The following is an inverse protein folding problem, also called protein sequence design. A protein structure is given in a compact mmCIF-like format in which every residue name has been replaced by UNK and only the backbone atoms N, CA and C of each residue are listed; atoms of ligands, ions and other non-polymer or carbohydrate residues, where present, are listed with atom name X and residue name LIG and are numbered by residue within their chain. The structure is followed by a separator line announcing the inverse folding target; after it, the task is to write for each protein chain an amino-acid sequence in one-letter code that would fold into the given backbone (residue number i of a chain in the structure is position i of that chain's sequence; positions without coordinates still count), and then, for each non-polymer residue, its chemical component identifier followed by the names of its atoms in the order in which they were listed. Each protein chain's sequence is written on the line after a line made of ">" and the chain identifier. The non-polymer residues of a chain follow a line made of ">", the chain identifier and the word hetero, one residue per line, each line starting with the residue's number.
data_IF_255046276348
#
_entry.id   IF_255046276348
#
_cell.length_a   1.000
_cell.length_b   1.000
_cell.length_c   1.000
_cell.angle_alpha   90.00
_cell.angle_beta   90.00
_cell.angle_gamma   90.00
#
_symmetry.space_group_name_H-M   'P 1'
#
loop_
_entity.id
_entity.type
_entity.pdbx_description
1 polymer ?
#
# COMPACT_ATOMS: atom_id res chain seq x y z
N UNK A 1 5.46 -13.83 13.46
CA UNK A 1 5.22 -13.90 11.43
C UNK A 1 4.12 -12.70 11.85
N UNK A 2 3.89 -11.16 11.24
CA UNK A 2 3.08 -10.13 11.49
C UNK A 2 1.98 -10.34 10.14
N UNK A 3 0.53 -9.80 10.66
CA UNK A 3 -0.36 -9.84 9.82
C UNK A 3 -0.06 -8.37 8.94
N UNK A 4 -0.47 -8.39 7.37
CA UNK A 4 -0.21 -7.40 6.96
C UNK A 4 0.10 -7.82 5.06
N UNK A 5 0.79 -6.93 4.25
CA UNK A 5 0.31 -5.29 4.23
C UNK A 5 -1.15 -5.26 4.56
N UNK A 6 -0.96 -4.33 5.17
CA UNK A 6 -2.46 -3.50 5.20
C UNK A 6 -2.92 -2.57 4.32
N UNK A 7 -3.82 -2.58 3.80
CA UNK A 7 -4.31 -1.59 2.79
C UNK A 7 -5.43 -0.58 3.28
N UNK A 8 -5.60 0.20 3.31
CA UNK A 8 -6.80 1.02 3.98
C UNK A 8 -6.68 1.90 3.20
N UNK A 9 -8.49 2.20 2.86
CA UNK A 9 -9.83 2.89 2.37
C UNK A 9 -10.14 4.24 3.11
N UNK A 10 -10.30 5.17 2.71
CA UNK A 10 -10.92 6.16 3.27
C UNK A 10 -12.56 6.73 2.42
N UNK A 11 -13.65 6.73 3.23
CA UNK A 11 -15.13 6.73 2.64
C UNK A 11 -16.05 7.14 4.22
N UNK A 12 -16.68 8.31 3.81
CA UNK A 12 -17.84 8.37 4.32
C UNK A 12 -18.85 6.88 4.77
N UNK A 13 -19.36 7.18 5.92
CA UNK A 13 -20.10 6.50 6.79
C UNK A 13 -21.17 5.39 5.32
N UNK A 14 -21.52 6.82 5.27
CA UNK A 14 -22.73 6.94 4.06
C UNK A 14 -22.60 5.89 2.95
N UNK A 15 -21.54 5.70 2.34
CA UNK A 15 -20.78 5.17 1.26
C UNK A 15 -19.97 4.17 1.53
N UNK A 16 -19.90 3.33 2.93
CA UNK A 16 -18.97 2.57 3.49
C UNK A 16 -19.22 0.85 3.02
N UNK A 17 -20.94 0.72 2.96
CA UNK A 17 -21.60 -0.64 2.77
C UNK A 17 -21.29 -0.66 1.00
N UNK A 18 -21.21 0.43 0.51
CA UNK A 18 -21.52 0.55 -1.11
C UNK A 18 -20.50 0.34 -1.30
N UNK A 19 -19.25 0.81 -1.04
CA UNK A 19 -17.89 0.75 -1.51
C UNK A 19 -17.12 -0.49 -0.95
N UNK A 20 -17.72 -1.34 -0.14
CA UNK A 20 -17.48 -2.37 0.21
C UNK A 20 -17.64 -3.51 -0.81
N UNK A 21 -18.97 -3.05 -1.13
CA UNK A 21 -19.51 -4.04 -1.89
C UNK A 21 -19.60 -3.98 -3.17
N UNK A 22 -18.78 -3.10 -3.58
CA UNK A 22 -17.95 -2.77 -5.01
C UNK A 22 -16.83 -3.68 -4.81
N UNK A 23 -16.28 -3.70 -4.00
CA UNK A 23 -14.55 -4.28 -4.01
C UNK A 23 -14.84 -5.26 -3.97
N UNK A 24 -15.83 -6.16 -3.12
CA UNK A 24 -15.81 -7.87 -3.10
C UNK A 24 -15.84 -8.18 -4.14
N UNK A 25 -16.61 -7.58 -5.22
CA UNK A 25 -16.80 -8.72 -6.45
C UNK A 25 -15.00 -8.90 -7.60
N UNK A 26 -14.17 -7.58 -7.20
CA UNK A 26 -12.98 -7.09 -7.54
C UNK A 26 -12.06 -8.34 -7.08
N UNK A 27 -11.81 -8.60 -5.65
CA UNK A 27 -11.46 -9.45 -4.46
C UNK A 27 -12.04 -11.09 -4.30
N UNK A 28 -13.13 -11.38 -5.35
CA UNK A 28 -13.21 -13.07 -5.21
C UNK A 28 -13.38 -13.51 -6.80
N UNK A 29 -12.22 -14.42 -6.71
CA UNK A 29 -12.27 -15.29 -7.83
C UNK A 29 -13.47 -16.31 -8.00
N UNK A 30 -13.60 -17.21 -6.58
CA UNK A 30 -14.07 -18.29 -6.17
C UNK A 30 -15.19 -18.03 -4.98
N UNK A 31 -16.18 -17.97 -4.67
CA UNK A 31 -17.13 -18.10 -3.46
C UNK A 31 -17.26 -19.21 -2.52
N UNK A 32 -16.92 -19.51 -1.62
CA UNK A 32 -17.82 -18.87 -0.36
C UNK A 32 -17.50 -17.84 0.08
N UNK A 33 -17.90 -16.37 0.80
CA UNK A 33 -17.66 -15.79 1.42
C UNK A 33 -17.98 -15.99 3.02
N UNK A 34 -16.64 -16.12 3.86
CA UNK A 34 -17.07 -16.55 5.40
C UNK A 34 -17.47 -14.62 6.27
N UNK A 35 -18.70 -14.33 6.71
CA UNK A 35 -19.12 -13.06 7.33
C UNK A 35 -18.98 -13.07 8.52
N UNK A 36 -18.48 -12.13 9.43
CA UNK A 36 -18.21 -11.92 10.93
C UNK A 36 -19.02 -10.46 11.02
N UNK A 37 -19.59 -10.54 11.76
CA UNK A 37 -20.35 -9.45 12.58
C UNK A 37 -18.91 -8.90 13.89
N UNK A 38 -18.47 -8.30 14.28
CA UNK A 38 -17.74 -7.65 15.46
C UNK A 38 -18.01 -6.63 16.05
N UNK A 39 -19.24 -6.30 17.20
CA UNK A 39 -19.58 -5.24 17.88
C UNK A 39 -18.57 -4.99 19.29
N UNK A 40 -18.87 -4.14 20.32
CA UNK A 40 -18.07 -3.75 20.92
C UNK A 40 -17.91 -4.81 22.08
N UNK A 41 -18.77 -5.78 22.14
CA UNK A 41 -18.48 -7.40 23.02
C UNK A 41 -19.30 -8.69 22.24
N UNK A 42 -18.07 -9.45 22.02
CA UNK A 42 -18.77 -10.96 21.19
C UNK A 42 -19.61 -11.71 22.25
N UNK A 43 -20.22 -12.90 21.06
CA UNK A 43 -20.13 -12.64 19.96
C UNK A 43 -21.32 -11.48 19.20
N UNK A 44 -21.02 -11.34 18.09
CA UNK A 44 -21.83 -10.77 17.22
C UNK A 44 -22.31 -12.13 15.78
N UNK A 45 -23.14 -12.19 15.10
CA UNK A 45 -23.83 -12.71 14.41
C UNK A 45 -22.81 -13.01 13.28
N UNK A 46 -22.59 -14.59 12.93
CA UNK A 46 -21.87 -15.01 12.13
C UNK A 46 -22.71 -15.90 10.99
N UNK A 47 -22.38 -15.56 9.62
CA UNK A 47 -22.94 -15.96 8.21
C UNK A 47 -22.07 -16.57 7.94
N UNK A 48 -22.60 -17.20 6.66
CA UNK A 48 -21.65 -17.57 5.44
C UNK A 48 -22.54 -17.95 4.20
N UNK A 49 -21.84 -17.74 3.23
CA UNK A 49 -22.79 -17.48 2.02
C UNK A 49 -22.28 -17.60 0.63
N UNK A 50 -22.57 -18.42 -0.20
CA UNK A 50 -22.20 -18.26 -1.57
C UNK A 50 -22.29 -17.27 -2.93
N UNK A 51 -23.36 -16.21 -2.24
CA UNK A 51 -23.92 -15.46 -2.84
C UNK A 51 -23.33 -13.54 -2.50
N UNK A 52 -22.59 -13.13 -3.50
CA UNK A 52 -22.47 -12.04 -3.44
C UNK A 52 -23.14 -10.63 -2.73
N UNK A 53 -24.44 -10.96 -3.56
CA UNK A 53 -25.34 -10.05 -2.62
C UNK A 53 -25.76 -10.30 -1.64
N UNK A 54 -26.34 -11.34 -1.24
CA UNK A 54 -26.70 -12.16 -0.01
C UNK A 54 -25.37 -11.09 1.21
N UNK A 55 -24.45 -11.66 0.65
CA UNK A 55 -23.07 -11.23 1.59
C UNK A 55 -23.55 -9.81 1.94
N UNK A 56 -23.37 -8.78 0.87
CA UNK A 56 -23.78 -7.13 0.64
C UNK A 56 -24.74 -6.95 1.23
N UNK A 57 -25.83 -7.54 0.85
CA UNK A 57 -27.63 -7.00 1.99
C UNK A 57 -27.65 -7.74 3.32
N UNK A 58 -26.14 -8.66 3.81
CA UNK A 58 -26.43 -9.07 5.07
C UNK A 58 -26.02 -8.12 5.65
N UNK A 59 -24.45 -7.71 4.95
CA UNK A 59 -23.99 -6.51 5.68
C UNK A 59 -24.57 -5.09 5.89
N UNK A 60 -25.67 -4.84 4.79
CA UNK A 60 -25.79 -3.71 4.70
C UNK A 60 -27.39 -3.56 6.14
N UNK A 61 -27.70 -5.10 6.45
CA UNK A 61 -28.59 -4.87 7.06
C UNK A 61 -27.85 -4.78 8.81
N UNK A 62 -26.81 -4.90 9.40
CA UNK A 62 -26.29 -5.10 10.78
C UNK A 62 -25.13 -4.21 10.70
N UNK A 63 -24.61 -3.51 9.52
CA UNK A 63 -23.74 -2.38 9.50
C UNK A 63 -24.37 -0.93 10.49
N UNK A 64 -23.78 -0.63 10.77
CA UNK A 64 -24.02 0.50 12.40
C UNK A 64 -24.25 0.53 13.99
N UNK A 65 -24.93 -0.64 13.92
CA UNK A 65 -24.90 -1.02 15.37
C UNK A 65 -23.61 -2.39 15.67
N UNK A 66 -23.22 -3.08 14.24
CA UNK A 66 -21.57 -3.75 14.51
C UNK A 66 -20.42 -2.96 13.38
N UNK A 67 -19.73 -3.45 13.37
CA UNK A 67 -18.29 -3.47 12.40
C UNK A 67 -18.99 -5.07 11.66
N UNK A 68 -18.35 -4.77 10.18
CA UNK A 68 -17.96 -6.19 9.25
C UNK A 68 -16.69 -6.43 9.24
N UNK A 69 -16.61 -7.73 9.29
CA UNK A 69 -15.24 -8.55 8.86
C UNK A 69 -15.76 -9.95 8.14
N UNK A 70 -15.30 -9.71 6.62
CA UNK A 70 -15.20 -10.43 5.62
C UNK A 70 -14.21 -11.28 4.97
N UNK A 71 -14.65 -12.75 5.10
CA UNK A 71 -13.13 -13.39 4.74
C UNK A 71 -13.34 -13.39 3.34
N UNK A 72 -11.80 -13.28 2.80
CA UNK A 72 -11.91 -13.49 1.27
C UNK A 72 -10.84 -13.67 0.79
N UNK A 73 -11.05 -14.57 -0.73
CA UNK A 73 -9.35 -15.28 -1.41
C UNK A 73 -9.00 -14.51 -2.26
N UNK A 74 -8.99 -13.76 -2.36
CA UNK A 74 -8.09 -12.66 -3.46
C UNK A 74 -6.98 -13.63 -4.54
N UNK A 75 -6.68 -13.14 -5.56
CA UNK A 75 -6.27 -14.18 -6.37
C UNK A 75 -4.84 -13.04 -6.49
N UNK A 76 -3.31 -13.22 -5.98
CA UNK A 76 -2.54 -12.40 -6.87
C UNK A 76 -2.16 -12.35 -8.24
N UNK A 77 -1.52 -11.89 -8.66
CA UNK A 77 -0.87 -11.64 -10.34
C UNK A 77 -0.14 -13.14 -10.59
N UNK A 78 0.38 -13.75 -9.91
CA UNK A 78 0.83 -15.44 -9.81
C UNK A 78 -0.36 -16.13 -9.61
N UNK A 79 -1.79 -16.07 -10.24
CA UNK A 79 -2.44 -16.74 -9.58
C UNK A 79 -2.92 -17.54 -8.52
N UNK A 80 -1.86 -17.36 -7.96
CA UNK A 80 -2.11 -18.05 -5.76
C UNK A 80 -3.20 -17.07 -5.25
N UNK A 81 -4.30 -18.20 -4.72
CA UNK A 81 -5.14 -17.11 -3.61
C UNK A 81 -4.56 -17.43 -2.61
N UNK A 82 -4.62 -15.88 -1.70
CA UNK A 82 -4.54 -15.30 -0.52
C UNK A 82 -5.69 -14.79 0.72
N UNK A 83 -5.61 -16.06 1.74
CA UNK A 83 -6.77 -15.41 2.54
C UNK A 83 -6.44 -14.14 2.76
N UNK A 84 -7.41 -13.21 2.71
CA UNK A 84 -7.11 -11.85 3.77
C UNK A 84 -9.07 -11.17 4.66
N UNK A 85 -8.76 -10.28 5.41
CA UNK A 85 -9.82 -9.96 6.48
C UNK A 85 -9.65 -8.81 5.86
N UNK A 86 -11.02 -8.38 4.83
CA UNK A 86 -11.78 -6.95 4.68
C UNK A 86 -12.81 -6.30 5.92
N UNK A 87 -12.05 -5.63 6.28
CA UNK A 87 -13.19 -4.79 7.64
C UNK A 87 -13.80 -3.81 6.88
N UNK A 88 -14.76 -3.59 7.75
CA UNK A 88 -15.55 -2.25 7.17
C UNK A 88 -16.19 -1.71 8.71
N UNK A 89 -15.28 -0.35 9.12
CA UNK A 89 -15.62 0.21 10.73
C UNK A 89 -17.00 1.26 10.70
N UNK A 90 -17.71 1.06 11.35
CA UNK A 90 -18.54 2.92 11.63
C UNK A 90 -17.78 3.31 12.44
N UNK A 91 -18.62 4.85 12.36
CA UNK A 91 -17.84 5.71 12.74
C UNK A 91 -17.86 5.78 14.37
N UNK A 92 -18.36 4.95 14.61
CA UNK A 92 -18.13 4.60 16.62
C UNK A 92 -17.08 4.01 16.94
N UNK A 93 -16.68 3.17 15.60
CA UNK A 93 -15.75 2.23 16.17
C UNK A 93 -14.18 3.25 15.42
N UNK A 94 -14.12 3.82 14.31
CA UNK A 94 -13.13 4.74 14.34
C UNK A 94 -12.95 5.69 15.32
N UNK A 95 -13.73 6.35 15.65
CA UNK A 95 -13.78 7.31 16.81
C UNK A 95 -13.17 6.72 17.78
N UNK A 96 -13.34 5.54 18.15
CA UNK A 96 -12.42 4.71 19.47
C UNK A 96 -11.27 4.25 19.30
N UNK A 97 -10.82 3.51 17.68
CA UNK A 97 -9.56 2.75 17.69
C UNK A 97 -8.83 3.58 16.65
N UNK A 98 -9.63 4.42 15.26
CA UNK A 98 -8.90 4.56 14.46
C UNK A 98 -7.78 3.79 13.24
N UNK A 99 -8.79 2.42 12.95
CA UNK A 99 -8.12 1.46 12.15
C UNK A 99 -8.14 1.70 10.83
N UNK A 100 -8.85 2.64 10.01
CA UNK A 100 -9.11 2.99 9.10
C UNK A 100 -10.82 2.54 8.11
N UNK A 101 -11.41 2.98 7.88
CA UNK A 101 -13.16 3.17 7.78
C UNK A 101 -12.81 1.63 6.92
N UNK A 102 -12.34 1.59 5.98
CA UNK A 102 -12.20 0.05 5.30
C UNK A 102 -10.78 -0.13 5.14
N UNK A 103 -10.63 -1.51 6.09
CA UNK A 103 -9.17 -1.83 5.98
C UNK A 103 -8.82 -3.60 5.25
N UNK A 104 -8.28 -3.88 4.40
CA UNK A 104 -7.83 -5.28 3.52
C UNK A 104 -6.52 -5.53 3.85
N UNK A 105 -6.35 -6.57 4.49
CA UNK A 105 -5.06 -7.40 4.92
C UNK A 105 -4.65 -9.18 4.79
N UNK A 106 -3.61 -9.68 4.58
CA UNK A 106 -3.25 -11.14 4.62
C UNK A 106 -3.17 -11.59 6.17
N UNK A 107 -3.69 -12.30 6.23
CA UNK A 107 -3.25 -13.10 7.58
C UNK A 107 -1.83 -12.73 8.22
N UNK A 108 -1.24 -12.88 7.16
CA UNK A 108 0.61 -13.03 6.99
C UNK A 108 1.15 -12.35 6.15
N UNK A 109 2.41 -11.59 6.25
CA UNK A 109 3.37 -10.89 5.52
C UNK A 109 3.63 -11.58 4.12
N UNK A 110 3.90 -12.66 4.63
CA UNK A 110 4.79 -13.73 3.38
C UNK A 110 3.34 -14.27 2.41
N UNK A 111 2.36 -13.84 2.25
CA UNK A 111 1.46 -14.33 2.13
C UNK A 111 1.56 -13.41 0.28
N UNK A 112 1.73 -11.94 0.59
CA UNK A 112 2.73 -10.85 -0.66
C UNK A 112 4.10 -11.01 -0.33
N UNK A 113 4.93 -10.50 0.39
CA UNK A 113 6.13 -10.57 0.44
C UNK A 113 6.64 -11.52 1.00
N UNK A 114 7.35 -12.93 0.57
CA UNK A 114 7.96 -14.08 1.11
C UNK A 114 8.91 -13.73 1.19
N UNK A 115 9.54 -14.26 2.24
CA UNK A 115 11.16 -14.31 2.77
C UNK A 115 12.11 -15.74 2.40
N UNK A 116 11.47 -15.75 0.94
CA UNK A 116 12.41 -16.49 0.13
C UNK A 116 11.74 -16.60 -1.28
N UNK A 117 12.96 -16.88 -2.36
CA UNK A 117 12.19 -17.20 -3.40
C UNK A 117 13.01 -18.29 -3.91
N UNK A 118 12.20 -19.08 -4.91
CA UNK A 118 13.02 -20.40 -5.82
C UNK A 118 13.69 -19.77 -7.18
N UNK A 119 14.80 -19.87 -7.01
CA UNK A 119 15.63 -18.79 -8.16
C UNK A 119 16.68 -20.01 -8.96
N UNK A 120 16.99 -20.28 -10.18
CA UNK A 120 17.98 -20.95 -10.60
C UNK A 120 19.03 -19.72 -11.15
N UNK A 121 20.05 -19.94 -10.13
CA UNK A 121 21.38 -18.78 -9.96
C UNK A 121 22.31 -19.01 -11.51
N UNK A 122 22.18 -20.54 -11.49
CA UNK A 122 23.15 -20.26 -12.83
C UNK A 122 24.66 -21.05 -12.24
N UNK A 123 25.82 -20.55 -12.56
CA UNK A 123 26.62 -20.79 -12.66
C UNK A 123 27.39 -19.43 -11.92
N UNK A 124 26.35 -18.39 -11.94
CA UNK A 124 27.29 -17.68 -11.13
C UNK A 124 26.67 -17.31 -9.49
N UNK A 125 26.99 -16.35 -8.37
CA UNK A 125 27.08 -16.11 -6.96
C UNK A 125 25.61 -16.14 -6.93
N UNK A 126 25.29 -16.04 -5.77
CA UNK A 126 23.77 -15.15 -5.49
C UNK A 126 24.29 -13.83 -5.05
N UNK A 127 23.58 -12.63 -4.94
CA UNK A 127 23.62 -11.60 -5.15
C UNK A 127 22.31 -10.82 -4.69
N UNK A 128 22.63 -9.85 -3.52
CA UNK A 128 22.02 -9.43 -3.15
C UNK A 128 20.51 -8.59 -3.60
N UNK A 129 21.29 -7.30 -4.37
CA UNK A 129 21.01 -6.67 -5.30
C UNK A 129 19.74 -7.20 -6.27
N UNK A 130 20.19 -8.35 -6.75
CA UNK A 130 19.68 -8.46 -7.76
C UNK A 130 18.50 -9.99 -7.10
N UNK A 131 18.57 -10.56 -6.27
CA UNK A 131 17.82 -10.99 -5.41
C UNK A 131 16.36 -10.20 -4.56
N UNK A 132 16.98 -8.91 -4.53
CA UNK A 132 16.26 -7.48 -3.76
C UNK A 132 15.10 -7.17 -4.83
N UNK A 133 15.89 -7.08 -6.42
CA UNK A 133 15.28 -6.65 -7.64
C UNK A 133 13.91 -7.13 -8.01
N UNK A 134 14.46 -9.05 -7.80
CA UNK A 134 13.13 -9.86 -8.14
C UNK A 134 12.30 -9.90 -7.26
N UNK A 135 11.94 -9.78 -5.61
CA UNK A 135 11.39 -9.22 -4.63
C UNK A 135 11.00 -8.35 -5.02
N UNK A 136 11.54 -7.57 -5.36
CA UNK A 136 10.43 -6.29 -5.59
C UNK A 136 9.37 -6.12 -6.52
N UNK A 137 9.69 -6.54 -8.26
CA UNK A 137 8.92 -7.22 -9.35
C UNK A 137 7.57 -8.29 -8.60
N UNK A 138 7.89 -9.39 -7.92
CA UNK A 138 7.24 -10.38 -7.42
C UNK A 138 6.17 -9.52 -6.39
N UNK A 139 6.22 -8.43 -6.05
CA UNK A 139 5.31 -7.96 -5.02
C UNK A 139 4.76 -6.62 -5.26
N UNK A 140 4.82 -5.52 -5.88
CA UNK A 140 4.92 -4.26 -6.78
C UNK A 140 3.58 -4.26 -7.50
N UNK A 141 3.29 -5.16 -8.09
CA UNK A 141 2.27 -5.20 -8.83
C UNK A 141 1.17 -5.77 -7.91
N UNK A 142 1.30 -6.33 -7.27
CA UNK A 142 0.26 -7.59 -6.53
C UNK A 142 -0.38 -6.34 -5.38
N UNK A 143 0.64 -5.11 -5.17
CA UNK A 143 0.35 -4.21 -4.08
C UNK A 143 -0.73 -2.87 -4.62
N UNK A 144 -0.24 -2.79 -5.79
CA UNK A 144 -0.69 -1.93 -6.50
C UNK A 144 -2.80 -2.11 -7.33
N UNK A 145 -2.41 -3.67 -7.77
CA UNK A 145 -3.81 -4.38 -7.85
C UNK A 145 -4.74 -4.42 -6.92
N UNK A 146 -3.83 -4.96 -5.77
CA UNK A 146 -4.89 -5.07 -4.40
C UNK A 146 -5.60 -3.47 -3.84
N UNK A 147 -4.92 -2.52 -3.96
CA UNK A 147 -4.91 -1.42 -3.35
C UNK A 147 -6.26 -0.65 -4.37
N UNK A 148 -6.01 -0.96 -5.95
CA UNK A 148 -6.88 -0.59 -7.17
C UNK A 148 -8.37 -1.84 -6.76
N UNK A 149 -8.24 -2.38 -6.61
CA UNK A 149 -9.56 -3.50 -6.35
C UNK A 149 -10.33 -2.60 -4.95
N UNK A 150 -9.79 -2.70 -3.88
CA UNK A 150 -9.85 -2.01 -2.80
C UNK A 150 -10.69 -0.08 -2.83
N UNK A 151 -10.12 0.49 -3.77
CA UNK A 151 -10.26 1.52 -3.60
C UNK A 151 -10.89 2.43 -4.85
N UNK A 152 -10.66 1.55 -5.97
CA UNK A 152 -11.03 1.94 -6.84
C UNK A 152 -11.75 1.13 -7.66
N UNK A 153 -12.67 -0.01 -7.28
CA UNK A 153 -12.85 -1.11 -7.81
C UNK A 153 -14.22 -1.10 -9.24
N UNK A 154 -14.77 0.20 -9.25
CA UNK A 154 -15.39 0.36 -10.61
C UNK A 154 -15.58 1.95 -10.89
N UNK A 155 -14.09 2.66 -10.37
CA UNK A 155 -13.86 3.94 -10.44
C UNK A 155 -15.08 5.34 -10.05
N UNK A 156 -16.12 4.77 -9.39
CA UNK A 156 -17.12 5.73 -8.57
C UNK A 156 -16.92 7.00 -7.90
N UNK A 157 -15.26 6.88 -7.55
CA UNK A 157 -15.07 7.76 -6.91
C UNK A 157 -15.25 7.62 -4.86
N UNK A 158 -16.18 6.44 -4.63
CA UNK A 158 -17.10 6.42 -3.16
C UNK A 158 -15.33 6.53 -2.19
N UNK A 159 -14.19 6.15 -2.72
CA UNK A 159 -13.22 5.97 -1.86
C UNK A 159 -12.18 7.12 -2.45
N UNK A 160 -12.01 8.37 -1.38
CA UNK A 160 -11.62 9.40 -1.82
C UNK A 160 -9.62 9.28 -2.14
N UNK A 161 -9.31 8.51 -0.51
CA UNK A 161 -7.72 7.92 -0.79
C UNK A 161 -8.05 6.65 0.37
N UNK A 162 -6.68 6.25 -0.02
CA UNK A 162 -5.85 4.76 0.16
C UNK A 162 -4.79 4.51 0.52
N UNK A 163 -4.20 3.78 0.63
CA UNK A 163 -3.31 3.10 1.23
C UNK A 163 -2.20 2.05 1.44
N UNK A 164 -1.14 1.46 1.33
CA UNK A 164 -0.53 0.35 1.77
C UNK A 164 0.49 0.48 2.75
N UNK A 165 0.53 -0.48 3.83
CA UNK A 165 1.95 -0.43 4.94
C UNK A 165 2.00 -1.85 5.43
N UNK A 166 3.18 -1.99 6.32
CA UNK A 166 3.20 -2.88 6.43
C UNK A 166 2.88 -2.59 8.29
N UNK A 167 2.68 -2.08 8.55
CA UNK A 167 2.36 -1.23 9.96
C UNK A 167 0.87 -1.69 10.42
N UNK A 168 0.18 -2.43 11.22
CA UNK A 168 -1.59 -2.34 11.70
C UNK A 168 -2.31 -1.11 11.68
N UNK A 169 -1.52 -0.20 11.77
CA UNK A 169 -2.23 1.24 11.84
C UNK A 169 -1.91 2.04 10.36
N UNK A 170 -3.19 2.85 9.76
CA UNK A 170 -3.09 3.31 9.08
C UNK A 170 -1.86 4.93 9.47
N UNK A 171 -0.70 4.98 8.54
CA UNK A 171 0.31 5.79 9.02
C UNK A 171 -0.46 6.83 8.01
N UNK A 172 0.92 8.40 8.29
CA UNK A 172 0.89 9.18 7.37
C UNK A 172 1.08 8.86 5.73
N UNK A 173 0.67 9.66 4.68
CA UNK A 173 0.20 8.93 3.69
C UNK A 173 1.77 9.02 3.27
N UNK A 174 2.85 10.28 3.06
CA UNK A 174 4.22 9.89 2.50
C UNK A 174 5.02 8.79 3.67
N UNK A 175 4.22 8.60 4.61
CA UNK A 175 5.15 7.22 5.45
C UNK A 175 4.83 6.18 5.26
N UNK A 176 3.54 5.79 4.28
CA UNK A 176 2.93 4.52 3.42
C UNK A 176 4.13 4.22 2.27
N UNK A 177 4.13 2.84 1.79
CA UNK A 177 4.86 2.16 0.90
C UNK A 177 3.62 2.53 -0.37
N UNK A 178 2.76 2.45 -0.37
CA UNK A 178 2.29 2.85 -1.34
C UNK A 178 0.87 3.96 -1.14
N UNK A 179 0.31 4.66 -1.87
CA UNK A 179 -0.70 5.22 -1.79
C UNK A 179 -1.44 5.91 -2.82
N UNK A 180 -3.09 5.72 -2.76
CA UNK A 180 -4.22 6.11 -3.71
C UNK A 180 -4.64 7.07 -3.34
N UNK A 181 -5.00 8.13 -4.84
CA UNK A 181 -5.64 9.47 -4.82
C UNK A 181 -6.74 8.89 -6.09
N UNK A 182 -7.95 9.42 -5.47
CA UNK A 182 -9.22 9.83 -7.01
C UNK A 182 -9.20 10.71 -7.79
N UNK A 183 -8.64 11.86 -6.84
CA UNK A 183 -8.25 13.26 -7.70
C UNK A 183 -6.88 13.40 -7.72
N UNK A 184 -5.89 13.39 -8.80
CA UNK A 184 -5.00 14.16 -9.14
C UNK A 184 -4.59 15.80 -8.88
N UNK A 185 -5.77 16.76 -8.89
CA UNK A 185 -5.42 17.55 -8.81
C UNK A 185 -5.37 17.76 -7.06
N UNK A 186 -5.52 17.06 -6.16
CA UNK A 186 -5.90 17.02 -5.21
C UNK A 186 -4.19 16.65 -4.06
N UNK A 187 -3.30 16.24 -5.51
CA UNK A 187 -1.98 15.33 -4.63
C UNK A 187 -1.43 15.31 -3.37
N UNK A 188 -1.51 17.59 -3.56
CA UNK A 188 -0.55 17.94 -2.33
C UNK A 188 -1.12 17.61 -1.20
N UNK A 189 -2.56 16.90 -0.93
CA UNK A 189 -3.62 16.67 0.27
C UNK A 189 -2.98 15.60 0.74
N UNK A 190 -1.87 14.81 0.60
CA UNK A 190 -1.05 13.77 1.10
C UNK A 190 0.19 14.58 1.70
N UNK A 191 0.74 15.72 1.68
CA UNK A 191 1.36 16.30 2.31
C UNK A 191 0.39 16.70 3.35
N UNK A 192 -0.31 17.56 2.98
CA UNK A 192 -0.46 18.31 4.58
C UNK A 192 -1.75 17.44 5.52
N UNK A 193 -2.17 16.26 5.04
CA UNK A 193 -2.96 14.89 5.71
C UNK A 193 -1.45 14.51 6.58
N UNK A 194 -0.71 14.22 5.95
CA UNK A 194 0.85 14.25 6.78
C UNK A 194 1.45 14.74 7.99
N UNK A 195 1.55 16.06 7.44
CA UNK A 195 1.81 16.67 8.08
C UNK A 195 0.97 16.98 9.83
N UNK A 196 -0.12 17.37 9.20
CA UNK A 196 -1.71 17.35 10.32
C UNK A 196 -0.87 16.10 11.05
N UNK A 197 -1.64 14.57 10.92
CA UNK A 197 -1.09 13.89 11.08
C UNK A 197 -0.15 13.38 12.21
N UNK A 198 1.12 13.99 11.52
CA UNK A 198 2.22 13.82 12.52
C UNK A 198 2.83 14.91 13.71
N UNK A 199 2.09 16.55 13.16
CA UNK A 199 2.43 17.85 14.13
C UNK A 199 1.17 17.71 15.42
N UNK A 200 0.11 17.27 14.83
CA UNK A 200 -1.07 17.11 16.07
C UNK A 200 -1.35 15.80 16.79
N UNK A 201 -0.67 14.60 16.58
CA UNK A 201 -0.75 13.40 16.83
C UNK A 201 -2.29 12.51 16.03
N UNK A 202 -2.49 12.68 15.13
CA UNK A 202 -3.60 12.05 14.79
C UNK A 202 -3.69 11.59 13.85
N UNK A 203 -4.68 10.16 14.09
CA UNK A 203 -4.74 9.18 13.27
C UNK A 203 -5.66 9.62 11.86
N UNK A 204 -4.68 8.98 10.93
CA UNK A 204 -5.14 9.07 9.34
C UNK A 204 -6.42 8.89 9.39
N UNK A 205 -6.63 7.86 9.90
CA UNK A 205 -8.54 7.14 9.37
C UNK A 205 -9.51 8.21 9.71
N UNK A 206 -9.13 9.29 10.86
CA UNK A 206 -10.43 10.70 11.42
C UNK A 206 -9.93 11.84 10.70
N UNK A 207 -8.81 11.88 10.02
CA UNK A 207 -8.88 13.15 9.19
C UNK A 207 -8.50 13.36 7.55
N UNK A 208 -8.32 11.53 7.44
CA UNK A 208 -8.55 11.70 5.86
C UNK A 208 -9.94 12.17 5.50
N UNK A 209 -11.02 12.25 6.13
CA UNK A 209 -12.24 13.06 5.09
C UNK A 209 -12.42 14.81 5.59
N UNK A 210 -11.23 15.27 5.78
CA UNK A 210 -11.28 16.63 6.23
C UNK A 210 -11.11 17.47 4.60
N UNK A 211 -11.66 18.71 4.55
CA UNK A 211 -11.81 19.36 3.35
C UNK A 211 -9.87 19.76 3.23
N UNK A 212 -9.40 20.30 1.99
CA UNK A 212 -8.25 20.70 1.33
C UNK A 212 -8.46 22.22 2.35
N UNK A 213 -9.41 22.81 2.24
CA UNK A 213 -9.79 24.07 3.31
C UNK A 213 -8.96 23.87 4.64
N UNK A 214 -9.94 22.72 4.98
CA UNK A 214 -9.48 22.64 6.34
C UNK A 214 -8.07 21.72 6.74
N UNK A 215 -7.50 21.39 6.37
CA UNK A 215 -5.93 20.71 6.16
C UNK A 215 -5.44 22.22 6.00
N UNK A 216 -5.34 22.99 5.25
CA UNK A 216 -4.74 24.32 4.66
C UNK A 216 -4.78 25.23 6.14
N UNK A 217 -5.49 24.99 6.74
CA UNK A 217 -6.24 26.33 7.66
C UNK A 217 -5.12 25.47 9.07
N UNK A 218 -5.49 24.27 8.91
CA UNK A 218 -4.44 23.74 10.67
C UNK A 218 -2.86 23.51 10.28
N UNK A 219 -2.54 23.33 8.76
CA UNK A 219 -1.03 23.80 8.67
C UNK A 219 -0.62 25.09 8.89
N UNK A 220 -1.62 26.03 8.55
CA UNK A 220 -1.55 27.45 8.58
C UNK A 220 -1.79 28.03 10.13
N UNK A 221 -2.69 27.37 10.60
CA UNK A 221 -2.02 27.88 12.54
C UNK A 221 -1.17 27.54 13.02
N UNK A 222 -0.39 26.79 12.52
CA UNK A 222 0.83 26.13 13.03
C UNK A 222 2.32 27.13 12.89
N UNK A 223 3.26 26.90 14.14
CA UNK A 223 3.88 27.83 14.29
C UNK A 223 5.07 27.79 13.42
N UNK A 224 5.48 29.19 12.79
CA UNK A 224 6.82 29.39 11.47
C UNK A 224 7.60 28.38 11.63
N UNK A 225 8.23 27.88 10.81
CA UNK A 225 9.35 27.04 11.19
C UNK A 225 9.21 25.55 11.97
N UNK A 226 8.18 25.24 11.78
CA UNK A 226 7.15 24.04 12.80
C UNK A 226 7.56 22.61 11.72
N UNK A 227 7.67 21.82 12.10
CA UNK A 227 8.01 21.08 11.28
C UNK A 227 8.10 19.26 11.55
N UNK A 228 7.91 18.86 11.03
CA UNK A 228 7.77 17.01 11.31
C UNK A 228 8.34 16.30 10.98
N UNK A 229 8.79 15.10 10.98
CA UNK A 229 9.55 14.01 10.74
C UNK A 229 8.58 12.53 9.89
N UNK A 230 8.16 12.80 8.66
CA UNK A 230 7.97 11.59 8.75
C UNK A 230 9.20 10.09 8.80
N UNK A 231 8.21 9.11 8.76
CA UNK A 231 8.64 8.11 8.77
C UNK A 231 9.51 7.75 7.53
N UNK A 232 10.89 7.41 7.50
CA UNK A 232 11.55 7.02 6.34
C UNK A 232 11.95 5.55 6.82
N UNK A 233 12.30 4.58 6.58
CA UNK A 233 12.92 3.40 7.29
C UNK A 233 14.39 3.19 6.46
N UNK A 234 15.35 4.26 5.77
CA UNK A 234 16.60 4.08 5.58
C UNK A 234 17.36 4.46 6.22
N UNK A 235 16.47 5.40 7.60
CA UNK A 235 17.32 6.38 8.64
C UNK A 235 17.69 7.28 8.18
N UNK A 236 17.39 7.88 6.98
CA UNK A 236 17.58 9.59 6.82
C UNK A 236 16.20 10.03 7.77
N UNK A 237 16.40 11.49 8.01
CA UNK A 237 15.50 12.10 8.80
C UNK A 237 15.81 13.58 8.06
N UNK A 238 15.00 13.28 7.16
CA UNK A 238 14.29 14.66 6.28
C UNK A 238 13.19 15.29 6.38
N UNK A 239 13.29 16.24 7.60
CA UNK A 239 11.90 16.83 8.07
C UNK A 239 10.85 17.35 7.14
N UNK A 240 9.64 17.52 7.12
CA UNK A 240 8.71 18.39 6.36
C UNK A 240 8.40 19.48 6.72
N UNK A 241 8.80 20.96 6.53
CA UNK A 241 8.06 22.00 6.77
C UNK A 241 6.57 22.57 6.70
N UNK A 242 6.31 23.36 7.39
CA UNK A 242 5.18 23.77 7.36
C UNK A 242 4.95 24.50 6.68
N UNK A 243 6.26 25.14 5.92
CA UNK A 243 6.17 26.54 4.89
C UNK A 243 6.31 25.26 3.33
N UNK A 244 6.44 24.34 3.31
CA UNK A 244 6.90 23.53 2.16
C UNK A 244 5.25 23.10 2.37
N UNK A 245 4.95 22.49 3.40
CA UNK A 245 3.47 22.43 2.64
C UNK A 245 2.39 23.59 2.22
N UNK A 246 2.53 24.55 2.87
CA UNK A 246 1.62 25.99 2.27
C UNK A 246 2.36 25.85 0.98
N UNK A 247 3.37 25.68 0.79
CA UNK A 247 4.17 26.23 -0.75
C UNK A 247 3.13 25.09 -1.75
N UNK A 248 3.24 23.87 -1.48
CA UNK A 248 3.03 22.90 -2.22
C UNK A 248 1.11 22.66 -2.30
N UNK A 249 0.51 23.41 -1.23
CA UNK A 249 -0.96 23.38 -1.90
C UNK A 249 -1.20 24.94 -2.33
N UNK A 250 -0.04 25.38 -2.65
CA UNK A 250 -0.52 26.63 -3.62
C UNK A 250 -0.32 26.12 -4.69
N UNK A 251 0.74 25.19 -5.02
CA UNK A 251 1.14 24.54 -6.88
C UNK A 251 0.13 23.71 -7.36
N UNK A 252 0.08 24.10 -8.95
CA UNK A 252 -0.80 23.06 -9.45
C UNK A 252 -1.02 21.85 -9.12
N UNK A 253 -1.58 20.90 -9.04
CA UNK A 253 -1.33 19.12 -9.31
C UNK A 253 -0.42 18.44 -10.03
N UNK A 254 -0.98 19.30 -11.36
CA UNK A 254 0.06 18.60 -12.65
C UNK A 254 1.53 18.75 -12.39
N UNK A 255 2.19 20.27 -11.44
CA UNK A 255 3.28 20.14 -11.47
C UNK A 255 3.78 19.31 -10.45
N UNK A 256 3.47 19.12 -9.31
CA UNK A 256 3.93 18.07 -8.17
C UNK A 256 3.61 16.78 -8.97
N UNK A 257 2.72 16.00 -9.76
CA UNK A 257 3.11 14.91 -10.17
C UNK A 257 4.17 14.81 -11.33
N UNK A 258 4.07 16.17 -12.12
CA UNK A 258 5.24 15.77 -13.10
C UNK A 258 7.12 16.05 -12.33
N UNK A 259 6.69 16.41 -11.01
CA UNK A 259 8.20 16.72 -10.87
C UNK A 259 8.30 14.93 -9.68
N UNK A 260 6.87 14.45 -8.82
CA UNK A 260 7.23 13.33 -8.68
C UNK A 260 7.62 12.07 -9.84
N UNK A 261 7.12 12.52 -10.80
CA UNK A 261 7.34 11.76 -12.27
C UNK A 261 8.88 11.80 -12.36
N UNK A 262 9.23 12.73 -12.33
CA UNK A 262 10.77 13.26 -13.12
C UNK A 262 11.56 12.62 -11.71
N UNK A 263 11.19 12.73 -10.19
CA UNK A 263 11.90 11.91 -9.03
C UNK A 263 11.88 10.71 -9.63
N UNK A 264 10.83 9.81 -9.51
CA UNK A 264 10.55 8.43 -9.99
C UNK A 264 11.71 7.75 -10.96
N UNK A 265 12.24 8.68 -12.16
CA UNK A 265 12.26 8.42 -13.38
C UNK A 265 14.68 8.73 -13.35
N UNK A 266 14.68 9.49 -11.60
CA UNK A 266 16.24 9.54 -11.42
C UNK A 266 16.09 8.07 -11.25
N UNK A 267 17.55 7.69 -11.32
CA UNK A 267 18.17 6.41 -11.59
C UNK A 267 19.02 5.90 -10.75
N UNK A 268 18.80 5.06 -9.67
CA UNK A 268 19.23 4.19 -8.95
C UNK A 268 20.32 3.72 -9.08
N UNK A 269 21.52 3.95 -9.22
CA UNK A 269 22.84 3.10 -9.86
C UNK A 269 23.09 1.58 -9.18
N UNK A 270 23.05 1.25 -7.80
CA UNK A 270 22.77 0.61 -7.49
C UNK A 270 22.30 -0.39 -7.51
N UNK A 271 20.66 -0.52 -7.77
CA UNK A 271 19.72 -0.71 -8.59
C UNK A 271 20.05 -1.44 -10.29
N UNK A 272 20.44 -0.09 -10.58
CA UNK A 272 20.93 -0.21 -11.99
C UNK A 272 21.86 -1.74 -12.56
N UNK A 273 23.19 -1.04 -11.35
CA UNK A 273 23.67 -2.52 -11.59
C UNK A 273 23.48 -3.88 -11.20
N UNK A 274 22.64 -3.97 -10.55
CA UNK A 274 21.86 -5.35 -10.19
C UNK A 274 21.02 -6.00 -11.04
N UNK A 275 20.05 -4.70 -12.05
CA UNK A 275 18.99 -5.27 -12.82
C UNK A 275 19.83 -6.41 -13.74
N UNK A 276 20.86 -6.26 -14.34
CA UNK A 276 21.35 -7.18 -15.17
C UNK A 276 21.40 -8.73 -15.17
N UNK A 277 21.67 -8.76 -13.99
CA UNK A 277 21.81 -10.45 -13.06
C UNK A 277 20.66 -10.65 -12.84
N UNK A 278 19.74 -9.95 -12.42
CA UNK A 278 18.18 -10.00 -11.69
C UNK A 278 17.51 -10.53 -13.20
N UNK A 279 17.55 -10.47 -14.19
CA UNK A 279 17.05 -10.40 -15.42
C UNK A 279 17.71 -12.18 -16.05
N UNK A 280 18.64 -12.10 -15.81
CA UNK A 280 19.56 -13.36 -16.26
C UNK A 280 19.03 -14.47 -14.86
N UNK A 281 18.66 -14.37 -13.57
CA UNK A 281 18.57 -15.06 -12.89
C UNK A 281 16.63 -15.48 -12.86
N UNK A 282 15.82 -14.73 -13.54
CA UNK A 282 14.26 -14.66 -13.70
C UNK A 282 14.10 -15.52 -15.06
N UNK A 283 14.92 -15.06 -16.33
CA UNK A 283 15.01 -15.90 -17.46
C UNK A 283 15.46 -17.25 -16.82
N UNK A 284 16.61 -17.59 -16.38
CA UNK A 284 17.10 -18.95 -16.16
C UNK A 284 15.60 -19.33 -15.35
N UNK A 285 15.27 -18.95 -14.21
CA UNK A 285 14.25 -19.79 -13.74
C UNK A 285 12.83 -19.71 -14.15
N UNK A 286 12.42 -18.93 -14.77
CA UNK A 286 11.60 -19.27 -16.15
C UNK A 286 11.52 -20.55 -16.81
N UNK A 287 12.88 -21.09 -17.57
CA UNK A 287 13.25 -21.51 -18.05
C UNK A 287 13.09 -22.95 -17.70
N UNK A 288 13.94 -23.03 -16.16
CA UNK A 288 13.99 -24.20 -15.13
C UNK A 288 12.47 -24.75 -14.96
N UNK A 289 11.69 -23.78 -14.28
CA UNK A 289 9.88 -23.99 -14.31
C UNK A 289 9.57 -24.61 -15.29
N UNK A 290 9.75 -24.09 -16.65
CA UNK A 290 9.06 -24.58 -17.71
C UNK A 290 9.55 -25.60 -18.34
N UNK A 291 11.08 -26.35 -17.77
CA UNK A 291 10.87 -27.94 -17.94
C UNK A 291 10.52 -28.77 -16.66
N UNK A 292 9.40 -28.56 -16.22
CA UNK A 292 9.15 -29.17 -15.13
C UNK A 292 10.09 -29.62 -14.11
N UNK A 293 11.43 -28.90 -13.97
CA UNK A 293 12.33 -28.53 -12.73
C UNK A 293 11.51 -28.18 -11.46
N UNK A 294 11.59 -29.23 -10.14
CA UNK A 294 11.06 -28.83 -9.19
C UNK A 294 12.27 -28.69 -7.89
N UNK A 295 11.73 -27.84 -7.18
CA UNK A 295 12.59 -27.62 -5.66
C UNK A 295 13.34 -29.04 -5.45
N UNK A 296 14.57 -29.64 -4.98
CA UNK A 296 14.80 -30.59 -4.30
C UNK A 296 14.06 -30.49 -2.78
N UNK A 297 14.22 -31.68 -2.39
CA UNK A 297 13.70 -32.21 -0.90
C UNK A 297 14.45 -31.45 -0.07
N UNK A 298 15.91 -31.38 -0.20
CA UNK A 298 17.13 -30.65 0.50
C UNK A 298 16.70 -29.21 0.64
N UNK A 299 16.01 -28.58 -0.09
CA UNK A 299 16.09 -26.84 -0.14
C UNK A 299 17.15 -26.09 -0.25
N UNK A 300 18.12 -26.61 -0.80
CA UNK A 300 19.27 -26.56 -1.38
C UNK A 300 19.88 -27.61 -2.48
N UNK A 301 19.61 -27.53 -4.14
CA UNK A 301 19.87 -28.33 -4.91
C UNK A 301 19.51 -27.75 -6.37
N UNK A 302 20.91 -27.60 -7.08
CA UNK A 302 20.72 -27.53 -8.70
C UNK A 302 19.28 -28.07 -9.31
N UNK A 303 18.64 -27.54 -10.17
CA UNK A 303 19.15 -26.06 -10.49
C UNK A 303 18.02 -24.72 -9.96
N UNK A 304 17.24 -25.42 -8.73
CA UNK A 304 16.60 -24.89 -8.37
C UNK A 304 16.84 -24.28 -6.95
N UNK A 305 17.40 -23.27 -6.13
CA UNK A 305 17.42 -22.75 -5.59
C UNK A 305 16.79 -21.77 -4.27
N UNK A 306 16.01 -22.69 -2.91
CA UNK A 306 15.98 -21.58 -2.06
C UNK A 306 16.54 -20.89 -1.56
N UNK A 307 15.94 -19.51 -1.92
CA UNK A 307 17.07 -17.92 -1.67
C UNK A 307 16.59 -17.68 -0.28
N UNK A 308 16.57 -16.93 0.77
CA UNK A 308 16.14 -16.69 1.72
C UNK A 308 16.16 -15.19 1.57
N UNK A 309 15.22 -14.11 2.10
CA UNK A 309 15.41 -12.93 1.89
C UNK A 309 16.09 -12.51 3.48
N UNK A 310 17.05 -11.95 3.48
CA UNK A 310 18.01 -11.69 4.89
C UNK A 310 17.21 -10.05 5.00
N UNK A 311 18.75 -9.28 6.16
CA UNK A 311 18.10 -7.89 6.73
C UNK A 311 18.83 -7.07 5.53
N UNK A 312 19.94 -7.97 4.29
CA UNK A 312 20.69 -6.97 3.58
C UNK A 312 19.88 -6.90 2.42
N UNK A 313 19.12 -8.19 1.89
CA UNK A 313 17.96 -7.91 1.22
C UNK A 313 17.11 -6.57 1.55
N UNK A 314 16.29 -6.62 2.68
CA UNK A 314 15.68 -5.77 3.32
C UNK A 314 15.97 -3.93 3.43
N UNK A 315 17.58 -4.39 3.63
CA UNK A 315 18.51 -2.58 3.24
C UNK A 315 18.23 -2.49 2.30
N UNK A 316 18.68 -3.03 0.85
CA UNK A 316 19.23 -2.87 -0.49
C UNK A 316 17.44 -2.28 -0.99
N UNK A 317 16.24 -2.67 -0.32
CA UNK A 317 14.76 -2.85 -1.05
C UNK A 317 14.57 -1.29 -0.24
N UNK A 318 14.91 -0.69 1.15
CA UNK A 318 14.50 0.31 1.24
C UNK A 318 15.55 1.68 1.14
N UNK A 319 16.56 1.00 0.37
CA UNK A 319 17.16 2.47 0.22
C UNK A 319 17.26 2.58 -1.43
N UNK A 320 17.26 1.47 -1.87
CA UNK A 320 16.87 1.14 -3.50
C UNK A 320 16.23 0.89 -4.15
N UNK A 321 15.14 0.27 -3.94
CA UNK A 321 14.05 0.30 -4.43
C UNK A 321 13.13 1.16 -5.34
N UNK A 322 13.10 1.35 -6.66
CA UNK A 322 12.17 1.85 -7.33
C UNK A 322 10.87 2.28 -7.08
N UNK A 323 10.66 3.37 -7.37
CA UNK A 323 8.93 4.30 -6.96
C UNK A 323 8.00 3.77 -8.59
N UNK A 324 6.81 3.45 -8.18
CA UNK A 324 6.20 3.65 -9.12
C UNK A 324 4.99 4.39 -9.16
N UNK A 325 4.84 5.00 -10.39
CA UNK A 325 3.47 6.56 -10.96
C UNK A 325 2.65 5.64 -11.40
N UNK A 326 1.34 5.75 -11.50
CA UNK A 326 0.03 5.40 -12.14
C UNK A 326 -0.65 6.61 -11.76
N UNK A 327 -0.90 7.14 -13.37
CA UNK A 327 -2.08 7.53 -13.60
C UNK A 327 -3.47 6.74 -13.91
N UNK A 328 -4.22 7.15 -13.07
CA UNK A 328 -5.57 6.07 -13.62
C UNK A 328 -6.47 7.00 -14.60
N UNK A 329 -7.42 5.77 -14.85
CA UNK A 329 -8.37 6.28 -16.08
C UNK A 329 -9.57 7.38 -15.17
N UNK A 330 -9.77 7.35 -13.96
CA UNK A 330 -10.64 8.14 -13.44
C UNK A 330 -10.28 9.54 -12.85
N UNK A 331 -8.45 9.60 -13.61
CA UNK A 331 -8.05 11.45 -13.03
C UNK A 331 -7.33 11.25 -12.04
N UNK A 332 -7.67 10.01 -11.32
CA UNK A 332 -6.52 9.80 -9.90
C UNK A 332 -4.92 9.48 -10.13
N UNK A 333 -4.69 9.17 -8.99
CA UNK A 333 -2.97 8.82 -9.08
C UNK A 333 -2.55 7.72 -8.04
N UNK A 334 -1.98 6.60 -8.42
CA UNK A 334 -1.09 5.74 -7.43
C UNK A 334 0.40 5.81 -7.10
N UNK A 335 0.82 5.88 -6.23
CA UNK A 335 2.27 5.97 -6.12
C UNK A 335 2.43 4.69 -5.20
N UNK A 336 3.57 3.63 -5.84
CA UNK A 336 4.11 2.73 -4.72
C UNK A 336 5.48 2.51 -4.98
N UNK A 337 5.77 1.41 -3.92
CA UNK A 337 7.21 0.76 -4.25
C UNK A 337 7.12 -0.30 -3.16
N UNK A 338 8.49 -0.76 -2.84
CA UNK A 338 8.26 -2.00 -2.22
C UNK A 338 7.79 -1.70 -0.17
N UNK A 339 7.04 -2.83 0.12
CA UNK A 339 6.08 -2.50 1.66
C UNK A 339 7.47 -2.26 2.57
N UNK A 340 8.89 -2.22 2.24
CA UNK A 340 9.84 -2.43 2.88
C UNK A 340 10.19 -0.36 2.99
N UNK A 341 9.52 -0.47 2.10
CA UNK A 341 10.41 2.00 1.65
C UNK A 341 8.49 2.34 1.56
N UNK A 342 9.16 3.56 2.07
CA UNK A 342 7.97 4.35 2.23
C UNK A 342 8.05 5.29 0.98
N UNK A 343 7.03 6.27 0.65
CA UNK A 343 7.08 6.82 -0.48
C UNK A 343 7.92 8.31 -0.26
N UNK A 344 8.14 8.74 1.04
CA UNK A 344 8.63 9.85 1.54
C UNK A 344 9.67 10.63 0.89
N UNK A 345 11.00 9.69 0.64
CA UNK A 345 11.95 9.97 -0.04
C UNK A 345 11.34 10.25 -1.36
N UNK A 346 10.95 9.44 -2.32
CA UNK A 346 9.91 10.31 -3.73
C UNK A 346 9.64 11.52 -3.70
N UNK A 347 8.98 11.88 -2.81
CA UNK A 347 8.30 13.24 -2.10
C UNK A 347 9.31 14.08 -1.79
N UNK A 348 10.42 13.93 -1.10
CA UNK A 348 11.49 15.27 -0.81
C UNK A 348 11.76 14.82 -1.86
N UNK A 349 12.53 14.21 -2.68
CA UNK A 349 13.46 14.44 -4.23
C UNK A 349 12.23 15.27 -5.09
N UNK A 350 10.93 15.13 -5.05
CA UNK A 350 10.00 16.01 -6.11
C UNK A 350 10.30 17.38 -5.32
N UNK A 351 9.91 17.80 -3.92
CA UNK A 351 9.87 18.86 -3.77
C UNK A 351 11.27 19.62 -3.37
N UNK A 352 12.59 18.88 -3.91
CA UNK A 352 13.69 19.76 -3.77
C UNK A 352 13.90 19.98 -5.04
N UNK A 353 13.26 19.46 -6.36
CA UNK A 353 13.23 19.67 -8.07
C UNK A 353 12.74 21.24 -7.61
N UNK A 354 11.31 20.93 -7.38
CA UNK A 354 10.76 22.38 -7.55
C UNK A 354 11.40 23.58 -6.29
N UNK A 355 12.28 23.56 -5.84
CA UNK A 355 13.11 24.71 -4.96
C UNK A 355 12.24 24.50 -3.43
N UNK A 356 11.68 23.60 -3.14
CA UNK A 356 10.68 23.93 -1.71
C UNK A 356 11.11 23.03 -0.85
N UNK A 357 12.58 22.60 -0.78
CA UNK A 357 13.46 22.01 0.23
C UNK A 357 14.32 22.03 -0.15
N UNK A 358 15.56 22.09 0.80
CA UNK A 358 16.85 22.09 0.19
C UNK A 358 17.39 21.07 1.05
#
# INVERSE_FOLDING_TARGET
>A
MTAGPYFFAWCDEAARVDALGAALPTLVENPPQYIRFDGRMRPGPQFSTTSLDEAVATIRAHFGPADADVFVFPTLSSGRSVPCRLRCFTDRSERSNGWGPLHLHPDRIEEFARMYMILDLGSGPSSVGAEAVLAWHNVVGDIEDFLLRLCAPDASGRVSTGGCTTAWTWLAPVSMCATYHANARDIARDLALSWVSLHDGESVSRIAGLSMEALHARVDAAPVGARVVPTDKSGRTIPLSRETVLKSLALPGSALIEALVAAADVPDEAWRAAEPRAEEIHNLTVQAKARGEQLPESLKGPPLWYVEMTGEHVYFLVDHAPFTLRRLPSGGVLLATHPYRTVWPLWADALSSLGLMS
#
